data_IF_190737129321
#
_entry.id   IF_190737129321
#
_cell.length_a   1.000
_cell.length_b   1.000
_cell.length_c   1.000
_cell.angle_alpha   90.00
_cell.angle_beta   90.00
_cell.angle_gamma   90.00
#
_symmetry.space_group_name_H-M   'P 1'
#
loop_
_entity.id
_entity.type
_entity.pdbx_description
1 polymer ?
#
# COMPACT_ATOMS: atom_id res chain seq x y z
N UNK A 1 -30.00 -38.29 -36.59
CA UNK A 1 -29.79 -36.90 -36.55
C UNK A 1 -30.71 -36.14 -36.47
N UNK A 2 -30.75 -35.64 -34.66
CA UNK A 2 -30.22 -34.27 -33.92
C UNK A 2 -31.20 -34.29 -32.91
N UNK A 3 -29.85 -34.36 -31.73
CA UNK A 3 -30.33 -34.10 -30.07
C UNK A 3 -30.29 -32.74 -30.03
N UNK A 4 -31.36 -32.36 -29.70
CA UNK A 4 -31.35 -30.89 -29.10
C UNK A 4 -30.83 -30.83 -27.68
N UNK A 5 -29.43 -30.34 -27.44
CA UNK A 5 -28.88 -30.32 -25.77
C UNK A 5 -29.33 -29.09 -25.91
N UNK A 6 -30.46 -27.92 -24.91
CA UNK A 6 -30.72 -26.86 -24.69
C UNK A 6 -30.00 -26.99 -23.18
N UNK A 7 -28.71 -26.40 -23.44
CA UNK A 7 -26.95 -25.70 -22.50
C UNK A 7 -27.64 -24.60 -22.14
N UNK A 8 -28.91 -24.52 -20.77
CA UNK A 8 -29.04 -23.56 -20.41
C UNK A 8 -27.74 -23.20 -18.83
N UNK A 9 -27.05 -22.80 -19.88
CA UNK A 9 -25.48 -21.97 -18.65
C UNK A 9 -26.67 -20.88 -17.96
N UNK A 10 -26.36 -21.40 -16.60
CA UNK A 10 -26.88 -20.28 -15.23
C UNK A 10 -25.65 -19.13 -15.79
N UNK A 11 -25.65 -18.19 -16.37
CA UNK A 11 -25.23 -17.10 -16.15
C UNK A 11 -25.24 -16.16 -14.44
N UNK A 12 -23.88 -16.53 -13.89
CA UNK A 12 -23.94 -16.16 -12.59
C UNK A 12 -23.43 -14.68 -12.44
N UNK A 13 -24.55 -14.05 -13.03
CA UNK A 13 -24.67 -12.62 -13.18
C UNK A 13 -24.82 -12.47 -11.30
N UNK A 14 -23.41 -12.68 -10.66
CA UNK A 14 -23.22 -12.05 -9.41
C UNK A 14 -23.45 -9.99 -9.68
N UNK A 15 -24.43 -9.64 -9.62
CA UNK A 15 -25.02 -8.27 -9.07
C UNK A 15 -24.50 -7.95 -7.61
N UNK A 16 -22.78 -7.91 -7.86
CA UNK A 16 -22.46 -7.49 -6.34
C UNK A 16 -22.82 -6.17 -7.02
N UNK A 17 -23.60 -5.26 -5.39
CA UNK A 17 -23.72 -3.85 -5.76
C UNK A 17 -22.43 -3.71 -5.63
N UNK A 18 -22.45 -2.85 -6.62
CA UNK A 18 -21.35 -1.64 -6.71
C UNK A 18 -20.96 -0.87 -5.45
N UNK A 19 -20.79 -1.43 -4.54
CA UNK A 19 -20.90 -0.37 -3.11
C UNK A 19 -19.35 -0.17 -3.59
N UNK A 20 -19.14 1.12 -3.82
CA UNK A 20 -17.71 1.85 -4.12
C UNK A 20 -17.34 1.66 -2.30
N UNK A 21 -15.91 0.82 -3.00
CA UNK A 21 -15.50 0.78 -1.49
C UNK A 21 -14.69 1.68 -1.35
N UNK A 22 -14.94 2.25 -0.79
CA UNK A 22 -13.58 3.59 -0.76
C UNK A 22 -13.35 3.35 0.99
N UNK A 23 -11.94 3.65 0.49
CA UNK A 23 -11.12 3.02 1.10
C UNK A 23 -10.84 4.30 2.06
N UNK A 24 -10.36 4.63 3.19
CA UNK A 24 -10.07 5.41 4.50
C UNK A 24 -8.62 5.93 4.18
N UNK A 25 -7.59 4.88 4.22
CA UNK A 25 -6.50 4.75 4.01
C UNK A 25 -5.77 3.55 3.34
N UNK A 26 -4.61 3.74 2.64
CA UNK A 26 -4.00 2.81 2.03
C UNK A 26 -2.47 2.67 2.94
N UNK A 27 -2.58 1.79 2.98
CA UNK A 27 -0.98 1.26 3.38
C UNK A 27 0.65 0.72 2.66
N UNK A 28 1.68 1.40 3.25
CA UNK A 28 3.07 1.03 2.69
C UNK A 28 3.68 0.59 3.39
N UNK A 29 4.85 0.20 3.65
CA UNK A 29 5.92 -0.73 3.61
C UNK A 29 7.27 0.19 3.90
N UNK A 30 7.60 0.77 4.98
CA UNK A 30 9.38 1.75 5.05
C UNK A 30 10.15 0.21 4.72
N UNK A 31 11.06 1.13 3.84
CA UNK A 31 12.23 0.40 2.61
C UNK A 31 13.36 -0.25 4.17
N UNK A 32 13.82 0.72 4.78
CA UNK A 32 14.61 0.68 6.20
C UNK A 32 14.45 -0.50 7.50
N UNK A 33 12.90 0.21 7.72
CA UNK A 33 12.97 -1.00 8.92
C UNK A 33 11.78 -2.08 8.80
N UNK A 34 10.97 -1.91 7.87
CA UNK A 34 9.81 -2.87 7.58
C UNK A 34 8.37 -2.02 8.17
N UNK A 35 8.29 -1.04 8.65
CA UNK A 35 7.13 -0.96 9.84
C UNK A 35 6.31 -0.47 8.31
N UNK A 36 5.44 -0.49 9.29
CA UNK A 36 3.76 -0.27 8.14
C UNK A 36 3.30 0.91 8.69
N UNK A 37 3.31 1.79 7.57
CA UNK A 37 2.59 3.61 7.63
C UNK A 37 1.09 3.31 6.95
N UNK A 38 -0.32 4.55 7.38
CA UNK A 38 -0.78 4.44 6.49
C UNK A 38 -0.84 6.23 5.95
N UNK A 39 -1.40 6.00 4.77
CA UNK A 39 -1.11 7.33 4.30
C UNK A 39 -2.90 7.02 3.30
N UNK A 40 -3.83 9.13 3.18
CA UNK A 40 -4.83 9.25 2.29
C UNK A 40 -4.14 8.03 0.84
N UNK A 41 -5.63 8.18 0.55
CA UNK A 41 -5.51 7.03 -0.85
C UNK A 41 -5.54 7.85 -1.77
N UNK A 42 -5.60 9.09 -1.85
CA UNK A 42 -5.37 10.59 -3.01
C UNK A 42 -4.01 10.48 -2.77
N UNK A 43 -2.89 10.38 -1.63
CA UNK A 43 -1.47 10.69 -1.30
C UNK A 43 -0.47 9.51 -1.88
N UNK A 44 0.65 9.85 -2.36
CA UNK A 44 1.53 9.21 -3.07
C UNK A 44 2.61 8.79 -1.71
N UNK A 45 3.11 7.52 -1.12
CA UNK A 45 4.01 7.25 -0.50
C UNK A 45 5.53 7.99 -0.42
N UNK A 46 6.13 8.47 0.18
CA UNK A 46 6.89 9.38 -0.35
C UNK A 46 8.08 8.24 -1.32
N UNK A 47 9.13 8.85 -1.84
CA UNK A 47 10.25 8.30 -2.84
C UNK A 47 11.40 8.86 -2.38
N UNK A 48 12.63 7.90 -1.76
CA UNK A 48 12.28 6.77 -1.46
C UNK A 48 10.91 5.89 -0.57
N UNK A 49 10.82 5.20 -0.39
CA UNK A 49 9.76 4.92 1.03
C UNK A 49 10.20 4.47 2.23
N UNK A 50 10.89 5.45 2.76
CA UNK A 50 10.89 5.84 4.23
C UNK A 50 10.31 6.47 4.75
N UNK A 51 9.70 5.63 6.27
CA UNK A 51 8.94 6.31 7.33
C UNK A 51 10.01 7.62 7.57
N UNK A 52 9.16 8.45 8.60
CA UNK A 52 9.79 9.98 9.17
C UNK A 52 10.78 9.17 10.18
N UNK A 53 10.27 8.34 11.22
CA UNK A 53 11.15 7.78 11.97
C UNK A 53 12.75 7.89 11.56
N UNK A 54 12.66 6.61 10.55
CA UNK A 54 13.80 6.12 10.27
C UNK A 54 15.06 7.43 8.98
N UNK A 55 13.86 8.35 8.36
CA UNK A 55 13.83 9.45 8.16
C UNK A 55 14.94 10.88 8.61
N UNK A 56 14.24 10.97 10.25
CA UNK A 56 15.18 11.58 11.10
C UNK A 56 16.15 10.89 11.75
N UNK A 57 16.18 9.66 11.95
CA UNK A 57 17.64 8.79 12.91
C UNK A 57 18.73 9.29 11.60
N UNK A 58 18.29 8.82 10.50
CA UNK A 58 19.82 9.10 9.80
C UNK A 58 19.88 10.30 9.45
N UNK A 59 19.42 11.13 9.49
CA UNK A 59 19.62 12.71 9.36
C UNK A 59 20.75 13.25 10.68
N UNK A 60 20.27 12.69 11.93
CA UNK A 60 20.47 12.82 13.30
C UNK A 60 21.97 12.11 13.46
N UNK A 61 21.99 10.39 12.62
CA UNK A 61 23.57 10.06 12.35
C UNK A 61 24.54 10.99 11.37
N UNK A 62 23.89 11.42 10.25
CA UNK A 62 24.75 11.93 9.83
C UNK A 62 25.95 13.68 10.08
N UNK A 63 24.19 13.97 10.83
CA UNK A 63 24.58 15.35 11.94
C UNK A 63 25.75 14.89 12.96
N UNK A 64 25.81 13.81 13.36
CA UNK A 64 26.87 13.10 14.75
C UNK A 64 28.26 13.26 14.27
N UNK A 65 27.60 12.38 12.96
CA UNK A 65 29.59 12.21 12.02
C UNK A 65 30.06 13.51 11.85
N UNK A 66 28.89 14.54 11.64
CA UNK A 66 29.65 16.00 10.48
C UNK A 66 30.15 16.46 11.53
N UNK A 67 29.49 16.57 13.15
CA UNK A 67 30.13 17.64 13.90
C UNK A 67 30.98 16.68 14.81
N UNK A 68 31.75 15.71 14.53
CA UNK A 68 32.45 14.77 15.48
C UNK A 68 32.38 14.33 16.74
N UNK A 69 30.78 13.91 16.76
CA UNK A 69 30.58 13.74 18.45
C UNK A 69 30.30 12.25 18.06
N UNK A 70 31.60 11.72 18.69
CA UNK A 70 31.57 10.07 18.63
C UNK A 70 30.45 9.80 19.96
N UNK A 71 29.68 8.69 19.84
CA UNK A 71 29.29 8.39 21.17
C UNK A 71 30.41 7.30 21.86
#
# INVERSE_FOLDING_TARGET
>A
MTHGSSNTQPTSDLDLPMHTVTWSSVQWTCLVCGGAEEIDPEEEAPTPPICPSCHRLAVAEALATLLGVRR
#
